data_IF_760154834480
#
_entry.id   IF_760154834480
#
_cell.length_a   1.000
_cell.length_b   1.000
_cell.length_c   1.000
_cell.angle_alpha   90.00
_cell.angle_beta   90.00
_cell.angle_gamma   90.00
#
_symmetry.space_group_name_H-M   'P 1'
#
loop_
_entity.id
_entity.type
_entity.pdbx_description
1 polymer ?
#
# COMPACT_ATOMS: atom_id res chain seq x y z
N UNK A 1 32.97 9.75 0.41
CA UNK A 1 31.69 10.25 0.99
C UNK A 1 32.03 11.56 0.09
N UNK A 2 32.53 12.65 1.06
CA UNK A 2 32.50 14.00 0.84
C UNK A 2 32.62 14.54 -0.58
N UNK A 3 33.77 13.88 -1.52
CA UNK A 3 33.79 13.77 -3.01
C UNK A 3 33.17 13.22 -4.29
N UNK A 4 32.25 12.09 -3.77
CA UNK A 4 30.91 11.59 -3.98
C UNK A 4 29.87 12.84 -4.60
N UNK A 5 29.35 13.10 -3.10
CA UNK A 5 28.47 14.16 -2.64
C UNK A 5 28.66 15.46 -3.90
N UNK A 6 30.10 16.35 -3.71
CA UNK A 6 30.51 16.72 -4.55
C UNK A 6 30.21 16.57 -5.96
N UNK A 7 30.37 15.85 -6.59
CA UNK A 7 30.35 15.05 -7.82
C UNK A 7 28.78 15.17 -8.70
N UNK A 8 28.19 14.73 -7.23
CA UNK A 8 26.96 14.42 -7.54
C UNK A 8 25.97 15.74 -7.55
N UNK A 9 26.17 16.56 -6.64
CA UNK A 9 25.52 17.56 -6.55
C UNK A 9 25.74 18.53 -7.85
N UNK A 10 26.95 18.57 -7.93
CA UNK A 10 27.26 19.20 -9.92
C UNK A 10 26.28 18.26 -10.80
N UNK A 11 26.41 16.85 -10.81
CA UNK A 11 25.86 15.86 -11.90
C UNK A 11 24.15 16.36 -12.17
N UNK A 12 23.91 16.54 -10.50
CA UNK A 12 22.26 16.84 -10.43
C UNK A 12 21.63 18.13 -10.83
N UNK A 13 22.21 18.96 -11.15
CA UNK A 13 22.28 20.64 -11.35
C UNK A 13 21.86 20.24 -13.33
N UNK A 14 22.62 19.37 -13.92
CA UNK A 14 22.78 19.22 -15.32
C UNK A 14 22.38 18.08 -15.71
N UNK A 15 21.96 16.89 -14.62
CA UNK A 15 20.99 15.58 -15.15
C UNK A 15 19.78 15.82 -15.30
N UNK A 16 18.92 17.14 -14.21
CA UNK A 16 17.99 17.06 -14.27
C UNK A 16 17.18 17.18 -15.45
N UNK A 17 17.32 17.94 -16.25
CA UNK A 17 16.82 18.47 -17.70
C UNK A 17 17.20 16.90 -18.72
N UNK A 18 17.97 16.49 -18.67
CA UNK A 18 18.45 15.24 -19.24
C UNK A 18 17.68 14.14 -18.92
N UNK A 19 17.82 14.15 -17.50
CA UNK A 19 17.29 12.63 -16.84
C UNK A 19 15.79 12.65 -16.62
N UNK A 20 15.11 13.93 -16.45
CA UNK A 20 13.74 14.11 -16.58
C UNK A 20 13.24 13.61 -18.36
N UNK A 21 14.06 14.18 -19.60
CA UNK A 21 13.89 14.32 -20.77
C UNK A 21 13.65 12.66 -21.09
N UNK A 22 14.82 12.13 -20.13
CA UNK A 22 14.42 10.28 -19.92
C UNK A 22 14.06 9.46 -19.27
N UNK A 23 12.91 10.05 -18.19
CA UNK A 23 12.37 9.61 -17.07
C UNK A 23 11.17 9.72 -18.23
N UNK A 24 10.47 10.98 -18.49
CA UNK A 24 9.47 10.86 -19.75
C UNK A 24 10.14 11.33 -21.09
N UNK A 25 10.58 10.16 -21.32
CA UNK A 25 11.47 10.26 -23.14
C UNK A 25 9.85 10.05 -24.71
N UNK A 26 8.58 10.34 -24.03
CA UNK A 26 7.63 10.29 -24.44
C UNK A 26 6.17 10.56 -24.22
N UNK A 27 6.22 11.59 -23.04
CA UNK A 27 4.67 11.97 -22.07
C UNK A 27 4.72 10.52 -21.28
N UNK A 28 5.19 9.50 -20.89
CA UNK A 28 4.75 8.19 -20.59
C UNK A 28 4.05 8.11 -19.91
N UNK A 29 4.10 9.34 -18.46
CA UNK A 29 2.93 9.71 -17.79
C UNK A 29 2.01 10.68 -17.51
N UNK A 30 0.71 10.26 -18.65
CA UNK A 30 -0.10 11.38 -18.57
C UNK A 30 -0.31 11.79 -17.29
N UNK A 31 0.36 12.97 -16.89
CA UNK A 31 -0.12 13.49 -16.01
C UNK A 31 -1.62 13.77 -15.69
N UNK A 32 -2.08 14.10 -16.54
CA UNK A 32 -4.01 14.06 -16.38
C UNK A 32 -4.66 12.45 -15.78
N UNK A 33 -3.68 12.03 -16.59
CA UNK A 33 -4.61 10.44 -16.11
C UNK A 33 -4.08 10.41 -14.67
N UNK A 34 -3.02 10.02 -14.37
CA UNK A 34 -2.60 9.62 -13.11
C UNK A 34 -3.11 10.78 -12.00
N UNK A 35 -3.38 12.41 -11.82
CA UNK A 35 -4.17 13.02 -11.65
C UNK A 35 -5.79 12.77 -11.61
N UNK A 36 -6.33 12.76 -12.60
CA UNK A 36 -7.31 11.90 -12.73
C UNK A 36 -8.29 10.67 -11.95
N UNK A 37 -7.24 9.50 -12.07
CA UNK A 37 -7.49 8.11 -11.46
C UNK A 37 -7.21 9.09 -9.52
N UNK A 38 -6.25 9.38 -9.28
CA UNK A 38 -5.78 9.74 -8.12
C UNK A 38 -6.69 10.86 -7.46
N UNK A 39 -7.44 11.50 -8.03
CA UNK A 39 -8.17 12.19 -7.34
C UNK A 39 -10.05 12.18 -6.89
N UNK A 40 -9.96 10.62 -7.92
CA UNK A 40 -11.09 9.65 -7.84
C UNK A 40 -11.13 8.88 -6.87
N UNK A 41 -9.81 8.54 -6.38
CA UNK A 41 -9.80 7.52 -5.70
C UNK A 41 -10.66 7.40 -4.18
N UNK A 42 -11.48 6.77 -3.86
CA UNK A 42 -12.41 6.70 -2.54
C UNK A 42 -11.53 5.70 -1.86
N UNK A 43 -11.83 6.16 -0.11
CA UNK A 43 -11.23 5.83 1.26
C UNK A 43 -11.52 3.82 1.39
N UNK A 44 -12.45 3.46 0.49
CA UNK A 44 -13.04 1.90 0.51
C UNK A 44 -11.82 1.37 -0.92
N UNK A 45 -11.47 1.66 -1.54
CA UNK A 45 -10.83 0.97 -2.78
C UNK A 45 -9.06 0.24 -1.83
N UNK A 46 -8.71 0.68 -0.80
CA UNK A 46 -7.43 0.40 -0.28
C UNK A 46 -7.76 -1.01 -0.23
N UNK A 47 -8.52 -2.11 -0.04
CA UNK A 47 -8.70 -3.01 0.42
C UNK A 47 -8.89 -3.98 -1.03
N UNK A 48 -9.03 -3.49 -1.93
CA UNK A 48 -9.28 -4.19 -3.64
C UNK A 48 -8.02 -4.80 -3.73
N UNK A 49 -8.34 -5.85 -4.59
CA UNK A 49 -6.62 -6.66 -5.49
C UNK A 49 -6.61 -5.22 -6.17
N UNK A 50 -5.55 -5.26 -7.05
CA UNK A 50 -5.54 -4.73 -8.16
C UNK A 50 -5.70 -5.21 -9.52
N UNK A 51 -6.91 -4.42 -10.06
CA UNK A 51 -7.76 -5.20 -11.15
C UNK A 51 -6.53 -5.43 -12.57
N UNK A 52 -5.66 -5.22 -12.55
CA UNK A 52 -5.12 -5.86 -13.43
C UNK A 52 -3.32 -5.93 -13.34
N UNK A 53 -2.49 -6.81 -13.74
CA UNK A 53 -0.91 -6.93 -13.62
C UNK A 53 0.30 -6.30 -14.01
N UNK A 54 0.74 -5.14 -13.47
CA UNK A 54 1.60 -4.29 -13.55
C UNK A 54 2.84 -4.57 -13.20
N UNK A 55 3.17 -5.79 -13.07
CA UNK A 55 4.18 -6.36 -12.68
C UNK A 55 5.04 -6.55 -14.16
N UNK A 56 6.38 -6.82 -13.99
CA UNK A 56 7.19 -6.51 -15.28
C UNK A 56 8.31 -7.86 -14.89
N UNK A 57 8.81 -8.48 -16.15
CA UNK A 57 9.77 -9.71 -16.01
C UNK A 57 11.14 -8.51 -15.76
N UNK A 58 12.30 -8.69 -14.48
CA UNK A 58 13.23 -8.58 -14.14
C UNK A 58 14.25 -8.69 -15.22
N UNK A 59 14.76 -8.01 -16.08
CA UNK A 59 15.38 -8.37 -17.10
C UNK A 59 16.85 -8.92 -16.44
N UNK A 60 17.17 -8.91 -15.69
CA UNK A 60 18.65 -8.96 -14.19
C UNK A 60 19.80 -8.03 -14.21
N UNK A 61 19.68 -6.79 -15.11
CA UNK A 61 20.21 -5.74 -15.03
C UNK A 61 18.99 -4.76 -14.39
N UNK A 62 20.10 -3.81 -13.71
CA UNK A 62 19.39 -2.26 -13.58
C UNK A 62 19.46 -1.52 -14.86
N UNK A 63 18.28 -0.88 -15.56
CA UNK A 63 18.69 -0.48 -16.68
C UNK A 63 18.44 1.01 -16.34
N UNK A 64 18.17 1.76 -15.02
CA UNK A 64 18.47 3.40 -14.92
C UNK A 64 19.90 3.22 -14.75
N UNK A 65 20.35 2.73 -13.89
CA UNK A 65 22.03 2.45 -13.66
C UNK A 65 23.05 3.23 -14.90
N UNK A 66 22.88 1.90 -15.93
CA UNK A 66 23.17 1.74 -17.06
C UNK A 66 23.15 3.21 -18.06
N UNK A 67 21.78 2.95 -18.00
CA UNK A 67 21.16 4.61 -19.15
C UNK A 67 21.63 5.82 -18.17
N UNK A 68 21.66 5.89 -16.86
CA UNK A 68 22.69 7.31 -16.45
C UNK A 68 23.59 7.33 -16.13
N UNK A 69 24.57 6.25 -16.57
CA UNK A 69 25.75 6.28 -16.16
C UNK A 69 26.27 6.76 -17.57
N UNK A 70 25.87 5.79 -18.80
CA UNK A 70 26.00 5.65 -20.07
C UNK A 70 25.74 7.56 -20.76
N UNK A 71 24.73 8.07 -20.14
CA UNK A 71 24.30 9.54 -20.45
C UNK A 71 25.14 10.19 -19.74
N UNK A 72 25.37 10.36 -18.63
CA UNK A 72 26.15 11.15 -17.81
C UNK A 72 28.22 10.95 -18.86
N UNK A 73 28.20 9.92 -18.91
CA UNK A 73 29.70 9.84 -20.19
C UNK A 73 29.71 10.32 -21.39
N UNK A 74 28.16 11.23 -21.63
CA UNK A 74 28.14 11.81 -22.79
C UNK A 74 27.93 13.38 -22.52
N UNK A 75 28.03 13.57 -21.47
CA UNK A 75 27.54 15.11 -21.06
C UNK A 75 29.19 15.84 -20.49
N UNK A 76 29.02 16.62 -21.00
CA UNK A 76 30.53 18.01 -21.20
C UNK A 76 31.04 18.27 -19.40
N UNK A 77 29.81 18.09 -18.42
CA UNK A 77 29.95 18.20 -17.36
C UNK A 77 30.96 16.64 -16.61
N UNK A 78 31.13 15.44 -17.58
CA UNK A 78 31.67 15.01 -17.36
C UNK A 78 32.76 14.84 -17.74
N UNK A 79 33.58 15.84 -18.40
CA UNK A 79 34.54 15.82 -19.23
C UNK A 79 36.13 15.53 -18.24
N UNK A 80 36.36 15.42 -16.94
CA UNK A 80 36.91 15.45 -15.93
C UNK A 80 37.08 14.09 -14.71
N UNK A 81 35.91 12.99 -15.53
CA UNK A 81 35.27 11.92 -14.54
C UNK A 81 36.38 10.92 -14.97
N UNK A 82 36.52 10.33 -14.14
CA UNK A 82 37.32 8.57 -14.41
C UNK A 82 36.33 7.93 -14.53
N UNK A 83 36.54 6.69 -15.15
CA UNK A 83 35.95 5.09 -15.55
C UNK A 83 35.97 4.93 -14.04
N UNK A 84 36.53 4.95 -12.50
CA UNK A 84 36.52 4.51 -11.63
C UNK A 84 35.40 5.40 -10.72
N UNK A 85 35.20 6.87 -11.37
CA UNK A 85 34.22 7.61 -11.04
C UNK A 85 32.84 7.45 -11.20
N UNK A 86 32.72 6.79 -12.65
CA UNK A 86 31.67 6.32 -13.48
C UNK A 86 31.30 4.94 -12.61
N UNK A 87 32.14 4.07 -12.30
CA UNK A 87 31.71 2.79 -11.92
C UNK A 87 31.19 2.85 -9.88
N UNK A 88 31.88 3.93 -9.34
CA UNK A 88 31.43 4.30 -8.14
C UNK A 88 30.00 4.45 -8.07
N UNK A 89 29.26 5.20 -9.11
CA UNK A 89 28.29 5.49 -9.19
C UNK A 89 26.78 5.22 -9.39
N UNK A 90 27.56 4.07 -10.95
CA UNK A 90 26.68 2.84 -10.87
C UNK A 90 26.68 2.12 -9.75
N UNK A 91 27.55 1.81 -9.04
CA UNK A 91 27.62 1.19 -7.97
C UNK A 91 26.59 1.70 -6.80
N UNK A 92 26.61 2.84 -6.86
CA UNK A 92 26.04 3.54 -5.34
C UNK A 92 24.44 3.78 -5.40
N UNK A 93 24.07 3.62 -7.12
CA UNK A 93 22.73 3.81 -7.45
C UNK A 93 21.84 2.27 -7.30
N UNK A 94 23.04 1.23 -8.07
CA UNK A 94 22.51 -0.04 -7.76
C UNK A 94 22.19 -0.26 -6.06
N UNK A 95 22.82 0.09 -5.37
CA UNK A 95 22.86 0.00 -4.00
C UNK A 95 21.53 0.67 -3.36
N UNK A 96 21.06 1.34 -3.70
CA UNK A 96 19.88 2.40 -3.63
C UNK A 96 18.72 1.44 -4.01
N UNK A 97 19.07 1.10 -5.38
CA UNK A 97 17.61 0.34 -5.44
C UNK A 97 17.66 -1.21 -4.73
N UNK A 98 18.88 -1.80 -4.28
CA UNK A 98 18.75 -2.56 -3.42
C UNK A 98 18.22 -2.72 -2.53
N UNK A 99 18.26 -1.40 -1.43
CA UNK A 99 17.89 -1.01 -0.17
C UNK A 99 16.03 -0.79 -0.66
N UNK A 100 15.71 -0.36 -1.96
CA UNK A 100 14.23 -0.08 -2.49
C UNK A 100 13.56 -1.61 -2.14
N UNK A 101 14.55 -2.66 -2.67
CA UNK A 101 13.73 -3.57 -3.06
C UNK A 101 13.68 -4.55 -1.41
N UNK A 102 14.64 -4.14 -1.03
CA UNK A 102 14.44 -5.05 0.63
C UNK A 102 13.33 -4.16 1.19
N UNK A 103 13.40 -2.82 1.34
CA UNK A 103 12.23 -2.54 1.81
C UNK A 103 11.33 -3.18 1.47
N UNK A 104 10.46 -2.70 0.18
CA UNK A 104 9.35 -3.09 -0.68
C UNK A 104 9.21 -4.49 -0.37
N UNK A 105 10.17 -6.02 -0.09
CA UNK A 105 9.80 -7.04 0.47
C UNK A 105 9.48 -7.07 1.72
N UNK A 106 10.51 -6.22 2.62
CA UNK A 106 9.92 -6.06 4.02
C UNK A 106 8.96 -6.09 4.26
N UNK A 107 7.57 -5.11 3.37
CA UNK A 107 6.71 -4.84 3.29
C UNK A 107 5.47 -6.03 2.53
N UNK A 108 6.11 -6.63 2.13
CA UNK A 108 5.08 -7.88 1.80
C UNK A 108 4.62 -7.28 0.05
N UNK A 109 5.59 -6.38 -0.44
CA UNK A 109 5.27 -6.07 -1.74
C UNK A 109 6.07 -6.67 -2.80
N UNK A 110 5.65 -6.20 -3.90
CA UNK A 110 6.71 -7.06 -5.41
C UNK A 110 7.55 -6.12 -5.86
N UNK A 111 8.73 -5.52 -5.48
CA UNK A 111 9.14 -4.42 -6.21
C UNK A 111 9.64 -4.27 -8.08
N UNK A 112 9.46 -5.74 -8.47
CA UNK A 112 9.00 -5.53 -9.80
C UNK A 112 7.66 -4.99 -10.13
N UNK A 113 7.16 -4.56 -9.52
CA UNK A 113 5.78 -3.91 -9.88
C UNK A 113 5.87 -2.49 -10.41
N UNK A 114 5.53 -2.23 -11.11
CA UNK A 114 5.36 -1.15 -11.75
C UNK A 114 3.91 0.57 -10.34
N UNK A 115 3.19 -0.60 -10.12
CA UNK A 115 2.17 -0.07 -9.60
C UNK A 115 2.79 0.11 -8.30
N UNK A 116 3.80 -0.82 -7.15
CA UNK A 116 4.31 -0.54 -6.01
C UNK A 116 5.62 0.44 -6.34
N UNK A 117 6.34 0.75 -7.01
CA UNK A 117 7.08 1.51 -7.20
C UNK A 117 6.38 2.96 -7.46
N UNK A 118 5.63 3.27 -8.03
CA UNK A 118 4.56 4.42 -8.50
C UNK A 118 4.29 4.53 -7.00
N UNK A 119 3.23 3.60 -6.20
CA UNK A 119 2.87 3.86 -4.80
C UNK A 119 3.78 4.25 -3.56
N UNK A 120 4.95 3.30 -3.66
CA UNK A 120 6.23 3.75 -2.87
C UNK A 120 6.71 5.60 -3.34
N UNK A 121 6.91 5.85 -4.21
CA UNK A 121 7.26 7.41 -5.06
C UNK A 121 6.46 8.13 -4.21
N UNK A 122 5.04 8.34 -5.06
CA UNK A 122 4.19 8.74 -3.74
C UNK A 122 4.09 9.30 -2.64
N UNK A 123 4.55 7.72 -1.85
CA UNK A 123 4.74 7.66 -0.08
C UNK A 123 6.06 8.45 0.35
N UNK A 124 6.67 8.29 -0.49
CA UNK A 124 8.05 8.82 0.23
C UNK A 124 8.52 10.35 -0.40
N UNK A 125 7.54 10.72 -1.52
CA UNK A 125 7.83 12.29 -1.53
C UNK A 125 6.98 13.19 -0.42
N UNK A 126 5.81 12.58 -0.26
CA UNK A 126 4.74 12.76 0.86
C UNK A 126 5.64 13.11 2.18
N UNK A 127 6.30 12.28 3.25
CA UNK A 127 7.13 12.20 3.48
C UNK A 127 8.39 13.11 3.55
N UNK A 128 8.93 13.39 2.79
CA UNK A 128 10.12 14.38 2.59
C UNK A 128 9.50 15.65 2.35
N UNK A 129 8.25 16.08 1.83
CA UNK A 129 7.25 17.34 2.13
C UNK A 129 7.10 17.55 3.70
N UNK A 130 6.61 16.85 3.88
CA UNK A 130 6.28 16.67 5.47
C UNK A 130 7.30 16.32 6.76
N UNK A 131 8.50 16.09 6.11
CA UNK A 131 9.42 15.83 7.46
C UNK A 131 9.11 14.83 8.29
N UNK A 132 8.67 13.51 7.87
CA UNK A 132 7.81 12.50 8.48
C UNK A 132 8.85 11.42 8.51
N UNK A 133 8.91 11.03 9.57
CA UNK A 133 10.48 9.77 9.60
C UNK A 133 9.49 8.77 10.82
N UNK A 134 9.38 7.96 9.30
CA UNK A 134 7.98 6.85 9.81
C UNK A 134 8.99 5.50 9.30
N UNK A 135 8.61 4.62 10.22
CA UNK A 135 9.02 2.87 9.35
C UNK A 135 8.12 2.34 8.34
N UNK A 136 8.84 2.20 7.30
CA UNK A 136 8.32 1.75 5.87
C UNK A 136 6.84 0.82 6.16
N UNK A 137 7.02 -0.22 7.03
CA UNK A 137 6.70 -0.95 7.65
C UNK A 137 5.00 -0.66 8.42
N UNK A 138 4.82 0.29 9.00
CA UNK A 138 3.73 1.26 9.40
C UNK A 138 2.51 0.69 8.55
N UNK A 139 1.54 0.66 9.31
CA UNK A 139 0.33 -0.01 8.73
C UNK A 139 -0.75 1.02 7.85
N UNK A 140 -0.46 2.61 8.02
CA UNK A 140 -1.00 3.35 7.67
C UNK A 140 -0.19 3.71 6.06
N UNK A 141 1.24 3.82 6.02
CA UNK A 141 2.09 3.55 4.48
C UNK A 141 1.66 2.30 3.93
N UNK A 142 1.57 1.00 4.29
CA UNK A 142 1.00 0.35 3.42
C UNK A 142 -0.17 0.19 3.05
N UNK A 143 -2.04 0.97 3.75
CA UNK A 143 -2.60 1.03 3.26
C UNK A 143 -2.73 2.28 1.96
N UNK A 144 -2.05 3.14 2.82
CA UNK A 144 -1.53 3.98 1.15
C UNK A 144 -1.16 3.45 0.34
N UNK A 145 0.22 2.66 -0.09
CA UNK A 145 0.48 2.23 -0.92
C UNK A 145 -0.39 1.04 -1.78
N UNK A 146 -1.19 0.56 -1.01
CA UNK A 146 -1.99 -0.65 -1.88
C UNK A 146 -3.23 -0.14 -2.22
N UNK A 147 -3.48 1.41 -1.99
CA UNK A 147 -4.90 2.12 -2.04
C UNK A 147 -4.14 2.88 -3.82
N UNK A 148 -2.76 2.96 -3.64
CA UNK A 148 -2.04 3.64 -4.64
C UNK A 148 -1.90 3.06 -6.26
N UNK A 149 -1.49 1.71 -5.44
CA UNK A 149 -1.36 0.41 -6.35
C UNK A 149 -2.55 -0.17 -7.31
N UNK A 150 -4.08 -0.20 -6.49
CA UNK A 150 -4.88 0.01 -7.28
C UNK A 150 -5.65 1.27 -8.31
N UNK A 151 -5.21 2.18 -7.92
CA UNK A 151 -5.64 3.49 -8.84
C UNK A 151 -4.59 3.10 -10.13
N UNK A 152 -3.58 2.73 -10.24
CA UNK A 152 -2.21 2.62 -11.04
C UNK A 152 -2.99 1.57 -11.95
N UNK A 153 -3.04 0.34 -11.27
CA UNK A 153 -3.45 -0.58 -12.06
C UNK A 153 -4.75 -0.11 -12.64
N UNK A 154 -5.49 0.28 -13.14
CA UNK A 154 -6.85 1.28 -13.64
C UNK A 154 -6.33 2.13 -14.64
N UNK A 155 -5.36 2.67 -14.93
CA UNK A 155 -4.25 3.20 -15.94
C UNK A 155 -3.96 2.58 -17.05
N UNK A 156 -4.37 2.76 -18.14
CA UNK A 156 -4.48 2.05 -19.24
C UNK A 156 -3.07 2.47 -19.84
N UNK A 157 -2.52 3.70 -19.97
CA UNK A 157 -1.36 3.83 -20.75
C UNK A 157 -0.15 3.27 -19.84
N UNK A 158 -0.09 3.26 -18.82
CA UNK A 158 0.90 2.35 -18.48
C UNK A 158 0.63 1.03 -18.43
N UNK A 159 -0.47 0.27 -18.53
CA UNK A 159 -0.71 -1.54 -18.77
C UNK A 159 0.18 -1.92 -20.20
N UNK A 160 0.13 -0.89 -21.09
CA UNK A 160 0.21 -1.24 -22.78
C UNK A 160 1.91 -0.99 -22.71
N UNK A 161 2.81 -0.63 -21.37
CA UNK A 161 3.91 -0.74 -21.77
C UNK A 161 4.85 -1.51 -21.90
N UNK A 162 5.78 -1.98 -22.06
CA UNK A 162 6.41 -3.34 -22.44
C UNK A 162 7.68 -3.40 -20.99
N UNK A 163 7.51 -4.96 -20.90
CA UNK A 163 8.75 -4.87 -19.57
C UNK A 163 9.70 -4.32 -19.51
N UNK A 164 10.10 -3.99 -20.79
CA UNK A 164 11.80 -3.11 -20.43
C UNK A 164 11.12 -1.74 -20.14
N UNK A 165 9.96 -0.78 -20.39
CA UNK A 165 9.54 0.29 -20.03
C UNK A 165 8.97 0.53 -18.68
N UNK A 166 8.39 -0.72 -18.75
CA UNK A 166 8.30 -0.50 -17.13
C UNK A 166 8.94 -0.94 -15.62
N UNK A 167 10.07 -1.67 -16.23
CA UNK A 167 11.16 -1.62 -15.53
C UNK A 167 11.89 -0.20 -15.38
N UNK A 168 12.33 0.17 -16.41
CA UNK A 168 13.10 1.48 -16.67
C UNK A 168 12.56 2.74 -15.38
N UNK A 169 11.09 2.73 -15.74
CA UNK A 169 10.09 3.32 -14.85
C UNK A 169 9.93 3.16 -13.23
N UNK A 170 9.47 1.74 -13.18
CA UNK A 170 9.97 1.59 -11.65
C UNK A 170 11.04 1.90 -10.65
N UNK A 171 12.38 1.46 -11.65
CA UNK A 171 13.39 1.40 -11.16
C UNK A 171 14.07 3.43 -11.28
N UNK A 172 13.12 3.65 -12.14
CA UNK A 172 13.69 5.66 -11.80
C UNK A 172 12.75 6.02 -10.71
N UNK A 173 11.18 5.68 -10.62
CA UNK A 173 10.46 6.34 -9.48
C UNK A 173 10.71 5.65 -8.16
N UNK A 174 11.28 4.55 -7.92
CA UNK A 174 12.16 3.81 -6.31
C UNK A 174 13.56 4.52 -6.47
N UNK A 175 14.38 4.75 -7.30
CA UNK A 175 15.54 5.63 -7.04
C UNK A 175 15.54 7.09 -6.65
N UNK A 176 14.63 7.66 -7.46
CA UNK A 176 14.54 8.99 -7.49
C UNK A 176 14.17 9.23 -5.97
N UNK A 177 13.54 9.70 -5.64
CA UNK A 177 12.97 9.84 -4.12
C UNK A 177 14.14 9.97 -3.00
N UNK A 178 14.47 8.35 -2.77
CA UNK A 178 15.51 7.86 -1.76
C UNK A 178 16.82 8.93 -1.73
N UNK A 179 17.34 8.91 -3.14
CA UNK A 179 18.16 9.72 -3.90
C UNK A 179 18.07 11.30 -3.13
N UNK A 180 16.98 12.00 -3.15
CA UNK A 180 16.64 13.18 -2.91
C UNK A 180 16.77 13.35 -1.74
N UNK A 181 16.09 12.57 -1.01
CA UNK A 181 16.08 12.19 0.79
C UNK A 181 17.04 11.78 1.12
N UNK A 182 18.69 11.10 0.84
CA UNK A 182 19.34 10.82 1.09
C UNK A 182 20.18 12.37 1.40
N UNK A 183 20.04 13.27 0.11
CA UNK A 183 20.83 14.81 -0.20
C UNK A 183 20.45 15.64 0.81
N UNK A 184 19.01 15.64 1.25
CA UNK A 184 18.11 16.49 2.01
C UNK A 184 18.19 16.30 3.41
N UNK A 185 18.74 15.08 3.65
CA UNK A 185 19.58 14.41 4.72
C UNK A 185 21.03 14.96 5.21
N UNK A 186 21.22 14.78 4.39
CA UNK A 186 22.90 15.37 4.28
C UNK A 186 22.98 17.08 4.47
N UNK A 187 22.28 17.92 3.66
CA UNK A 187 22.53 19.50 3.77
C UNK A 187 21.41 19.19 5.07
N UNK A 188 20.57 18.70 5.77
CA UNK A 188 20.19 18.97 7.47
C UNK A 188 21.17 18.63 7.88
N UNK A 189 22.12 17.35 8.25
CA UNK A 189 23.18 17.36 8.82
C UNK A 189 24.52 18.26 9.25
N UNK A 190 24.88 18.53 7.92
CA UNK A 190 25.56 19.23 7.87
C UNK A 190 25.37 21.25 7.91
N UNK A 191 24.21 21.35 8.64
CA UNK A 191 23.41 22.97 8.77
C UNK A 191 22.96 23.75 7.86
N UNK A 192 23.03 22.88 7.02
CA UNK A 192 22.66 23.78 5.65
C UNK A 192 21.51 23.61 5.25
N UNK A 193 20.39 24.16 5.96
CA UNK A 193 19.62 24.37 6.07
C UNK A 193 18.82 24.90 4.52
N UNK A 194 19.18 26.10 4.18
CA UNK A 194 18.23 26.50 3.14
C UNK A 194 18.89 25.59 1.75
N UNK A 195 19.53 25.17 1.64
CA UNK A 195 20.17 24.14 0.41
C UNK A 195 18.87 22.74 0.45
N UNK A 196 18.89 22.54 2.11
CA UNK A 196 17.59 21.34 2.09
C UNK A 196 16.48 21.33 1.41
N UNK A 197 15.76 23.09 2.11
CA UNK A 197 14.49 23.76 1.62
C UNK A 197 14.65 23.90 0.17
N UNK A 198 15.74 24.14 -0.33
CA UNK A 198 15.33 24.90 -1.93
C UNK A 198 15.82 23.42 -2.60
N UNK A 199 15.89 21.74 -2.23
CA UNK A 199 15.83 20.83 -3.10
C UNK A 199 14.95 20.10 -2.35
N UNK A 200 14.07 20.44 -1.22
CA UNK A 200 12.53 19.93 -1.25
C UNK A 200 11.50 20.33 -2.12
N UNK A 201 11.91 21.69 -2.55
CA UNK A 201 11.08 22.65 -3.41
C UNK A 201 11.55 22.02 -4.98
N UNK A 202 12.21 22.14 -5.11
CA UNK A 202 12.78 21.18 -6.33
C UNK A 202 12.30 20.18 -6.72
N UNK A 203 12.32 19.10 -5.70
CA UNK A 203 11.62 17.81 -5.71
C UNK A 203 9.91 17.87 -5.74
N UNK A 204 9.41 18.53 -5.53
CA UNK A 204 8.07 19.21 -4.90
C UNK A 204 7.35 19.56 -7.07
N UNK A 205 8.58 20.57 -7.08
CA UNK A 205 7.77 21.27 -8.55
C UNK A 205 7.90 19.57 -9.70
N UNK A 206 9.02 19.00 -9.71
CA UNK A 206 9.65 17.78 -10.23
C UNK A 206 8.61 17.22 -10.05
N UNK A 207 8.33 16.54 -8.78
CA UNK A 207 6.96 15.66 -8.85
C UNK A 207 5.73 15.97 -9.16
N UNK A 208 5.37 17.19 -9.11
CA UNK A 208 4.10 17.78 -9.97
C UNK A 208 4.23 17.54 -11.32
N UNK A 209 5.47 17.98 -11.70
CA UNK A 209 5.97 17.58 -13.42
C UNK A 209 6.11 16.38 -14.05
N UNK A 210 6.21 15.32 -13.36
CA UNK A 210 6.31 14.19 -14.13
C UNK A 210 4.80 13.63 -13.34
N UNK A 211 3.80 13.88 -12.84
CA UNK A 211 3.07 12.83 -12.17
C UNK A 211 1.52 13.57 -12.47
N UNK A 212 1.55 14.69 -12.57
CA UNK A 212 0.50 16.08 -12.61
C UNK A 212 -0.21 16.07 -11.33
N UNK A 213 0.22 15.49 -10.17
CA UNK A 213 0.25 15.54 -8.92
C UNK A 213 0.54 16.22 -7.89
N UNK A 214 -0.03 17.37 -7.38
CA UNK A 214 0.45 18.35 -6.17
C UNK A 214 0.66 17.49 -4.87
N UNK A 215 1.75 17.38 -4.31
CA UNK A 215 1.86 16.59 -3.40
C UNK A 215 1.52 17.10 -2.32
N UNK A 216 1.27 18.73 -2.09
CA UNK A 216 1.09 19.58 -0.95
C UNK A 216 -0.42 19.45 -0.61
N UNK A 217 -1.49 19.34 -1.79
CA UNK A 217 -2.72 19.12 -1.65
C UNK A 217 -3.00 17.33 -1.43
N UNK A 218 -2.04 16.52 -0.89
CA UNK A 218 -2.41 15.26 -0.29
C UNK A 218 -2.70 15.44 1.17
N UNK A 219 -3.34 14.45 1.38
CA UNK A 219 -3.41 14.20 3.17
C UNK A 219 -3.39 13.03 3.67
N UNK A 220 -2.63 12.65 5.15
CA UNK A 220 -2.97 11.48 5.42
C UNK A 220 -4.01 11.65 6.05
N UNK A 221 -5.54 10.51 6.29
CA UNK A 221 -6.52 10.20 7.00
C UNK A 221 -6.26 8.73 7.61
N UNK A 222 -7.15 8.55 8.30
CA UNK A 222 -7.25 6.87 8.71
C UNK A 222 -8.09 6.24 7.02
N UNK A 223 -7.27 5.42 6.71
CA UNK A 223 -7.40 4.56 6.06
C UNK A 223 -6.50 4.86 4.21
N UNK A 224 -5.69 5.97 4.28
CA UNK A 224 -4.97 5.92 3.54
C UNK A 224 -4.53 7.76 2.81
N UNK A 225 -4.29 7.71 1.60
CA UNK A 225 -3.78 8.99 1.39
C UNK A 225 -4.86 9.53 0.84
N UNK A 226 -5.33 11.10 0.73
CA UNK A 226 -6.42 11.46 0.12
C UNK A 226 -5.96 13.07 -0.47
N UNK A 227 -6.77 13.33 -1.75
CA UNK A 227 -6.37 14.82 -2.07
C UNK A 227 -7.58 15.43 -1.30
N UNK A 228 -6.76 16.74 -0.82
CA UNK A 228 -8.44 17.53 -0.16
C UNK A 228 -9.24 17.92 -0.77
N UNK A 229 -9.04 18.23 -2.15
CA UNK A 229 -10.23 18.50 -3.52
C UNK A 229 -10.92 17.87 -3.06
N UNK A 230 -10.72 16.18 -3.16
CA UNK A 230 -11.88 15.33 -2.61
C UNK A 230 -12.68 15.21 -2.07
N UNK A 231 -11.65 15.42 -0.76
CA UNK A 231 -12.71 15.69 0.34
C UNK A 231 -13.96 17.03 0.70
N UNK A 232 -13.56 18.18 0.06
CA UNK A 232 -14.22 19.11 -0.11
C UNK A 232 -15.56 18.77 -1.24
N UNK A 233 -15.40 18.13 -2.26
CA UNK A 233 -16.37 17.86 -3.08
C UNK A 233 -17.35 16.82 -1.96
N UNK A 234 -16.96 16.07 -1.41
CA UNK A 234 -17.85 14.88 -0.49
C UNK A 234 -18.67 15.87 0.86
N UNK A 235 -18.24 16.72 1.27
CA UNK A 235 -18.69 17.49 2.16
C UNK A 235 -20.16 18.20 1.32
N UNK A 236 -19.90 18.51 0.22
CA UNK A 236 -20.97 19.04 -0.72
C UNK A 236 -22.25 18.35 -0.78
N UNK A 237 -21.74 16.99 -1.13
CA UNK A 237 -23.06 16.12 -1.49
C UNK A 237 -23.62 15.82 -0.35
N UNK A 238 -23.13 15.88 0.68
CA UNK A 238 -23.36 15.05 2.19
C UNK A 238 -24.35 16.33 2.64
N UNK A 239 -24.31 17.64 2.29
CA UNK A 239 -26.05 18.45 2.75
C UNK A 239 -27.00 17.72 2.52
N UNK A 240 -27.50 17.15 3.70
CA UNK A 240 -29.31 16.31 3.45
C UNK A 240 -30.09 17.54 2.80
N UNK A 241 -30.34 17.31 1.72
CA UNK A 241 -31.73 17.97 0.92
C UNK A 241 -32.79 17.62 2.36
N UNK A 242 -33.80 18.96 2.74
CA UNK A 242 -34.31 18.58 3.35
C UNK A 242 -35.57 17.35 3.14
N UNK A 243 -34.93 16.84 4.10
CA UNK A 243 -36.38 15.31 3.58
C UNK A 243 -37.63 16.12 3.76
N UNK A 244 -38.68 16.22 3.14
CA UNK A 244 -39.86 16.21 3.05
C UNK A 244 -40.42 14.92 3.54
N UNK A 245 -40.62 14.79 5.03
CA UNK A 245 -41.35 13.69 5.61
C UNK A 245 -42.61 13.44 5.02
N UNK A 246 -42.67 12.10 3.83
CA UNK A 246 -44.07 11.45 3.61
C UNK A 246 -44.00 10.44 5.53
N UNK A 247 -45.60 10.98 5.45
CA UNK A 247 -46.03 10.74 6.90
C UNK A 247 -46.55 9.58 7.23
N UNK A 248 -45.79 9.18 8.23
CA UNK A 248 -46.04 7.49 9.00
C UNK A 248 -47.69 6.87 9.08
N UNK A 249 -47.56 5.58 8.66
CA UNK A 249 -49.26 4.82 9.28
C UNK A 249 -48.77 4.13 10.05
N UNK A 250 -49.21 4.21 10.81
CA UNK A 250 -48.57 3.19 12.54
C UNK A 250 -50.06 2.25 12.40
N UNK A 251 -48.75 1.26 12.62
CA UNK A 251 -49.60 -0.60 12.67
C UNK A 251 -50.04 -0.83 14.28
N UNK A 252 -50.61 -1.35 14.84
CA UNK A 252 -50.89 -2.66 16.24
C UNK A 252 -50.37 -2.91 16.45
N UNK A 253 -50.25 -3.15 17.42
CA UNK A 253 -49.08 -4.45 18.19
C UNK A 253 -50.20 -5.40 18.69
N UNK A 254 -49.98 -6.66 18.37
CA UNK A 254 -50.63 -7.82 19.33
C UNK A 254 -49.96 -9.02 20.11
N UNK A 255 -50.32 -9.31 21.06
CA UNK A 255 -49.78 -9.79 22.23
C UNK A 255 -49.46 -11.41 22.48
N UNK A 256 -48.80 -11.56 23.59
CA UNK A 256 -48.83 -12.47 24.37
C UNK A 256 -47.90 -12.59 26.01
N UNK A 257 -47.84 -11.92 27.13
CA UNK A 257 -46.45 -11.99 28.04
C UNK A 257 -47.40 -12.78 29.12
N UNK A 258 -47.48 -14.13 29.06
CA UNK A 258 -47.52 -14.81 30.06
C UNK A 258 -47.55 -16.48 29.40
N UNK A 259 -46.54 -16.96 28.89
CA UNK A 259 -46.16 -18.25 28.65
C UNK A 259 -45.38 -18.35 30.15
N UNK A 260 -46.07 -19.30 30.48
CA UNK A 260 -45.02 -19.36 32.02
C UNK A 260 -43.77 -20.69 31.86
N UNK A 261 -42.22 -20.52 31.80
CA UNK A 261 -41.82 -21.41 31.42
C UNK A 261 -41.50 -22.86 32.79
N UNK A 262 -41.60 -23.15 32.95
CA UNK A 262 -41.22 -24.20 33.74
C UNK A 262 -39.69 -24.17 34.77
N UNK A 263 -40.00 -24.23 36.11
CA UNK A 263 -38.10 -24.25 36.81
C UNK A 263 -37.62 -25.49 36.01
N UNK A 264 -36.47 -25.17 35.67
CA UNK A 264 -35.29 -26.11 35.60
C UNK A 264 -34.52 -26.44 36.72
N UNK A 265 -34.28 -28.33 36.84
CA UNK A 265 -34.08 -28.92 37.65
C UNK A 265 -32.43 -28.15 38.07
N UNK A 266 -31.80 -28.90 39.11
CA UNK A 266 -30.52 -27.86 39.65
C UNK A 266 -30.05 -28.77 39.13
N UNK A 267 -28.63 -28.74 37.96
CA UNK A 267 -27.81 -29.61 37.75
C UNK A 267 -26.64 -29.43 38.51
N UNK A 268 -25.83 -30.61 38.18
CA UNK A 268 -24.73 -31.11 39.43
C UNK A 268 -23.63 -30.03 38.66
N UNK A 269 -22.85 -29.08 39.54
CA UNK A 269 -22.12 -28.04 38.93
C UNK A 269 -20.82 -28.52 39.16
N UNK A 270 -20.43 -29.87 38.20
CA UNK A 270 -18.86 -30.47 38.32
C UNK A 270 -18.36 -30.81 37.01
N UNK A 271 -19.08 -30.67 35.89
CA UNK A 271 -19.08 -31.37 34.84
C UNK A 271 -18.99 -30.49 33.28
N UNK A 272 -19.04 -29.11 33.76
CA UNK A 272 -18.72 -28.01 32.70
C UNK A 272 -17.84 -28.51 32.02
N UNK A 273 -17.62 -29.29 30.95
CA UNK A 273 -16.43 -29.41 29.50
C UNK A 273 -15.87 -28.39 29.52
N UNK A 274 -14.63 -28.10 29.46
CA UNK A 274 -14.10 -26.51 29.20
C UNK A 274 -14.36 -26.29 27.67
N UNK A 275 -15.11 -25.15 27.20
CA UNK A 275 -15.42 -24.57 26.21
C UNK A 275 -14.42 -25.05 25.11
N UNK A 276 -14.87 -25.32 23.98
CA UNK A 276 -13.64 -25.29 22.87
C UNK A 276 -13.41 -23.51 22.57
N UNK A 277 -12.37 -23.55 22.70
CA UNK A 277 -11.62 -22.41 22.19
C UNK A 277 -11.89 -21.53 21.01
N UNK A 278 -12.23 -22.48 19.84
CA UNK A 278 -11.79 -22.10 18.43
C UNK A 278 -13.83 -21.90 17.98
N UNK A 279 -14.47 -22.41 18.95
CA UNK A 279 -16.11 -22.34 19.23
C UNK A 279 -16.52 -20.78 19.14
N UNK A 280 -17.23 -20.10 18.31
CA UNK A 280 -17.91 -18.64 18.52
C UNK A 280 -17.10 -17.53 17.35
N UNK A 281 -17.39 -16.29 16.94
CA UNK A 281 -17.33 -15.30 16.48
C UNK A 281 -16.23 -14.34 16.97
N UNK A 282 -14.95 -14.58 15.90
CA UNK A 282 -13.55 -13.49 15.86
C UNK A 282 -14.04 -12.49 14.93
N UNK A 283 -13.92 -11.48 14.85
CA UNK A 283 -13.64 -9.78 14.56
C UNK A 283 -12.01 -9.36 14.29
N UNK A 284 -12.20 -9.02 13.15
CA UNK A 284 -11.31 -8.50 12.72
C UNK A 284 -11.56 -6.64 12.14
N UNK A 285 -10.33 -6.40 11.41
CA UNK A 285 -10.79 -4.49 10.95
C UNK A 285 -11.79 -5.22 9.32
N UNK A 286 -11.63 -6.00 8.86
CA UNK A 286 -12.04 -6.04 7.35
C UNK A 286 -12.69 -8.09 7.34
N UNK A 287 -12.41 -8.56 7.98
CA UNK A 287 -12.80 -10.14 8.16
C UNK A 287 -13.40 -10.45 9.33
N UNK A 288 -14.62 -11.64 9.33
CA UNK A 288 -14.86 -12.04 10.22
C UNK A 288 -15.02 -13.16 10.29
N UNK A 289 -15.15 -14.42 11.26
CA UNK A 289 -14.78 -15.42 11.27
C UNK A 289 -15.92 -16.28 12.22
N UNK A 290 -16.84 -16.76 11.98
CA UNK A 290 -17.64 -17.77 13.11
C UNK A 290 -17.67 -18.88 12.64
N UNK A 291 -17.22 -20.11 13.84
CA UNK A 291 -16.63 -20.96 13.67
C UNK A 291 -18.08 -21.75 15.44
N UNK A 292 -18.49 -22.75 14.33
CA UNK A 292 -19.56 -24.08 15.16
C UNK A 292 -18.60 -25.31 15.12
N UNK A 293 -18.77 -26.00 15.79
CA UNK A 293 -18.96 -27.54 15.91
C UNK A 293 -18.13 -28.32 17.23
N UNK A 294 -17.24 -28.77 17.15
CA UNK A 294 -16.74 -29.82 18.29
C UNK A 294 -14.74 -29.74 17.92
N UNK A 295 -13.86 -30.27 18.90
CA UNK A 295 -12.65 -30.12 18.99
C UNK A 295 -12.14 -31.50 17.64
N UNK A 296 -13.29 -31.63 16.76
CA UNK A 296 -12.08 -32.56 15.68
C UNK A 296 -13.33 -32.18 14.58
N UNK A 297 -13.97 -31.38 14.23
CA UNK A 297 -14.74 -30.34 12.86
C UNK A 297 -15.35 -29.24 13.27
N UNK A 298 -14.87 -28.27 12.48
CA UNK A 298 -15.51 -26.92 12.41
C UNK A 298 -16.17 -26.65 11.38
N UNK A 299 -17.87 -26.22 11.62
CA UNK A 299 -17.81 -25.01 9.79
C UNK A 299 -18.24 -24.22 10.11
N UNK A 300 -18.53 -23.39 9.43
CA UNK A 300 -18.35 -21.81 9.91
C UNK A 300 -19.21 -20.61 8.52
N UNK A 301 -18.91 -19.51 8.87
CA UNK A 301 -18.81 -18.62 7.69
C UNK A 301 -17.64 -17.36 8.20
N UNK A 302 -16.86 -17.20 6.48
CA UNK A 302 -15.69 -16.47 6.58
C UNK A 302 -16.52 -14.84 6.10
N UNK A 303 -17.00 -13.89 6.98
CA UNK A 303 -17.28 -13.00 5.63
C UNK A 303 -15.58 -12.02 5.89
N UNK A 304 -15.71 -11.88 4.35
CA UNK A 304 -14.50 -10.81 3.98
C UNK A 304 -14.84 -9.59 3.09
N UNK A 305 -14.87 -8.72 3.47
CA UNK A 305 -15.42 -7.37 2.27
C UNK A 305 -16.71 -7.42 2.16
N UNK A 306 -17.16 -7.76 3.10
CA UNK A 306 -19.12 -8.00 2.88
C UNK A 306 -19.43 -8.97 2.10
N UNK A 307 -18.85 -9.90 2.19
CA UNK A 307 -18.55 -11.41 1.82
C UNK A 307 -18.78 -12.65 2.30
N UNK A 308 -19.52 -13.48 2.23
CA UNK A 308 -19.98 -14.63 2.94
C UNK A 308 -19.23 -15.75 2.32
N UNK A 309 -18.50 -16.31 3.31
CA UNK A 309 -17.73 -17.70 2.45
C UNK A 309 -18.19 -18.55 3.45
N UNK A 310 -18.49 -20.39 3.11
CA UNK A 310 -18.71 -21.03 3.71
C UNK A 310 -17.20 -21.98 4.07
N UNK A 311 -17.09 -21.67 5.38
CA UNK A 311 -15.36 -22.56 5.64
C UNK A 311 -15.71 -23.65 6.33
N UNK A 312 -15.06 -24.94 5.98
CA UNK A 312 -15.00 -26.26 7.17
C UNK A 312 -12.90 -26.13 7.54
N UNK A 313 -13.25 -26.98 8.62
CA UNK A 313 -11.73 -26.65 9.12
C UNK A 313 -12.03 -27.81 10.02
N UNK A 314 -10.63 -28.17 10.46
CA UNK A 314 -10.63 -28.88 11.59
C UNK A 314 -9.43 -29.12 12.22
N UNK A 315 -9.28 -29.35 13.53
CA UNK A 315 -8.00 -29.20 14.55
C UNK A 315 -6.93 -29.95 14.22
N UNK A 316 -5.46 -29.59 14.24
CA UNK A 316 -4.58 -29.60 14.15
C UNK A 316 -3.67 -29.49 15.05
N UNK A 317 -2.29 -29.63 15.49
CA UNK A 317 -1.31 -29.76 16.67
C UNK A 317 -1.10 -28.33 17.22
N UNK A 318 -1.11 -27.68 16.12
CA UNK A 318 -0.99 -26.08 16.09
C UNK A 318 -2.00 -24.97 16.29
N UNK A 319 -3.06 -25.46 15.75
CA UNK A 319 -4.29 -24.48 15.74
C UNK A 319 -5.71 -25.43 14.85
N UNK A 320 -6.06 -24.33 13.92
CA UNK A 320 -7.35 -25.10 13.05
C UNK A 320 -6.20 -25.21 11.51
N UNK A 321 -7.00 -25.90 10.91
CA UNK A 321 -6.59 -25.65 9.25
C UNK A 321 -8.08 -26.11 8.78
N UNK A 322 -8.50 -25.51 7.46
CA UNK A 322 -9.32 -25.30 6.98
C UNK A 322 -9.45 -25.15 5.41
N UNK A 323 -10.63 -25.06 5.09
CA UNK A 323 -10.81 -24.42 3.39
C UNK A 323 -12.13 -23.63 3.23
N UNK A 324 -12.04 -22.45 2.49
CA UNK A 324 -13.49 -22.02 2.18
C UNK A 324 -13.27 -21.57 0.86
N UNK A 325 -14.55 -21.70 -0.41
CA UNK A 325 -14.62 -21.38 -1.37
C UNK A 325 -14.95 -20.07 -1.91
N UNK A 326 -14.07 -19.13 -2.65
CA UNK A 326 -14.93 -17.87 -3.08
C UNK A 326 -14.42 -18.12 -4.97
N UNK A 327 -15.79 -17.95 -5.87
CA UNK A 327 -16.01 -17.75 -7.42
C UNK A 327 -15.24 -18.79 -7.45
N UNK A 328 -15.88 -19.89 -6.54
CA UNK A 328 -15.55 -21.22 -7.48
C UNK A 328 -14.24 -22.30 -7.05
N UNK A 329 -13.18 -21.00 -6.88
CA UNK A 329 -11.80 -21.58 -6.09
C UNK A 329 -11.39 -21.96 -4.90
N UNK A 330 -10.66 -22.79 -4.26
CA UNK A 330 -10.76 -23.15 -2.73
C UNK A 330 -9.57 -22.50 -2.58
N UNK A 331 -9.37 -21.87 -1.33
CA UNK A 331 -8.57 -21.38 -0.75
C UNK A 331 -8.50 -22.10 1.29
N UNK A 332 -7.24 -22.37 0.51
CA UNK A 332 -6.96 -22.75 2.48
C UNK A 332 -6.07 -22.07 3.50
N UNK A 333 -6.53 -22.08 4.48
CA UNK A 333 -6.00 -21.40 5.31
C UNK A 333 -5.87 -22.13 6.32
N UNK A 334 -4.90 -21.21 7.47
CA UNK A 334 -4.48 -22.03 9.23
C UNK A 334 -5.19 -20.80 10.15
N UNK A 335 -5.30 -21.27 11.38
CA UNK A 335 -5.32 -20.44 12.13
C UNK A 335 -5.32 -20.86 13.76
N UNK A 336 -4.20 -20.31 14.71
CA UNK A 336 -3.98 -20.50 15.73
C UNK A 336 -4.61 -19.21 17.11
N UNK A 337 -4.59 -19.87 17.93
CA UNK A 337 -5.42 -18.79 18.48
C UNK A 337 -4.40 -18.94 19.99
N UNK A 338 -3.95 -17.61 20.45
CA UNK A 338 -3.67 -17.16 21.88
C UNK A 338 -4.28 -16.25 22.73
N UNK A 339 -3.95 -16.31 23.50
CA UNK A 339 -5.39 -16.23 24.49
C UNK A 339 -7.15 -15.84 24.05
N UNK A 340 -7.21 -14.47 23.45
CA UNK A 340 -8.34 -14.35 22.91
C UNK A 340 -7.76 -13.32 21.14
N UNK A 341 -6.82 -13.79 20.79
CA UNK A 341 -6.84 -13.33 19.94
C UNK A 341 -6.94 -14.30 18.81
N UNK A 342 -7.25 -14.46 17.28
CA UNK A 342 -7.47 -15.36 16.21
C UNK A 342 -6.08 -15.15 15.14
N UNK A 343 -5.11 -15.83 15.12
CA UNK A 343 -3.94 -15.43 13.91
C UNK A 343 -4.96 -16.03 12.85
N UNK A 344 -5.17 -15.71 11.61
CA UNK A 344 -5.64 -16.46 10.55
C UNK A 344 -4.59 -16.34 9.17
N UNK A 345 -4.20 -17.46 8.57
CA UNK A 345 -3.34 -17.24 7.60
C UNK A 345 -4.14 -17.73 6.68
N UNK A 346 -4.05 -16.92 5.41
CA UNK A 346 -4.36 -17.32 3.92
C UNK A 346 -4.32 -17.26 2.95
N UNK A 347 -3.91 -17.69 1.56
CA UNK A 347 -3.46 -16.72 0.41
C UNK A 347 -1.74 -16.35 0.73
N UNK A 348 -1.13 -16.20 1.47
CA UNK A 348 0.33 -15.41 2.24
C UNK A 348 0.03 -14.19 2.58
N UNK A 349 -1.54 -13.62 3.05
CA UNK A 349 -2.02 -12.70 4.17
C UNK A 349 -2.00 -13.50 5.78
N UNK A 350 -1.73 -12.28 6.48
CA UNK A 350 -1.65 -12.54 7.99
C UNK A 350 -3.01 -12.16 9.03
N UNK A 351 -3.89 -12.40 9.33
CA UNK A 351 -4.99 -11.21 9.54
C UNK A 351 -5.40 -11.49 11.21
N UNK A 352 -5.15 -10.65 12.55
CA UNK A 352 -5.92 -10.88 14.23
C UNK A 352 -6.98 -10.41 13.66
N UNK A 353 -7.29 -11.45 14.83
CA UNK A 353 -8.86 -11.51 15.38
C UNK A 353 -8.94 -11.58 16.50
N UNK A 354 -9.59 -10.93 16.77
CA UNK A 354 -10.43 -10.72 18.54
C UNK A 354 -11.71 -11.33 18.89
N UNK A 355 -11.84 -12.78 19.56
CA UNK A 355 -12.80 -13.32 20.36
C UNK A 355 -14.36 -12.16 20.71
N UNK A 356 -15.24 -12.36 20.14
CA UNK A 356 -16.20 -11.12 21.52
C UNK A 356 -17.06 -12.28 21.82
#
# INVERSE_FOLDING_TARGET
>A
MKNLVLVFVLFLSVANAQLFDSLNPAGVVNGAAVQSTVTNLAPADASAEPVADTSYVYSGQRLLSKQFVEGLKTSPEAANATAEDFAGLEASINQILDQYDIVVRGIGENPYDLGTAMAAFFEFSYDILHGIDKAPTDAQTLGAIRQWRVAISKTPELLAKSNEEKQLMAESLSGTPLFYLALIENYEQNGQAQEAAQMKAQWLELFKQVTGVDVSELQYLEGGLYVASWMANQATISTPQPLTSPASAQAEPAPNPLATQAPPNPLNPLSQAAADPYVGTFLGQDISLTLAGSSASYNGELVFNGQAYPVQAAATAEGIAGTFAASGTEFAFTASLNASTLTLLSGGNTFSLQKQ
#
